data_IF_419305461469
#
_entry.id   IF_419305461469
#
_cell.length_a   1.000
_cell.length_b   1.000
_cell.length_c   1.000
_cell.angle_alpha   90.00
_cell.angle_beta   90.00
_cell.angle_gamma   90.00
#
_symmetry.space_group_name_H-M   'P 1'
#
loop_
_entity.id
_entity.type
_entity.pdbx_description
1 polymer ?
#
# COMPACT_ATOMS: atom_id res chain seq x y z
N UNK A 1 -26.91 3.58 -17.65
CA UNK A 1 -25.44 3.49 -18.22
C UNK A 1 -24.50 3.34 -16.95
N UNK A 2 -23.24 3.21 -16.82
CA UNK A 2 -22.31 3.15 -15.64
C UNK A 2 -22.55 4.04 -14.48
N UNK A 3 -22.47 5.63 -15.12
CA UNK A 3 -22.34 5.95 -13.93
C UNK A 3 -23.71 6.35 -13.42
N UNK A 4 -24.95 5.89 -14.07
CA UNK A 4 -26.31 5.68 -12.98
C UNK A 4 -26.28 4.61 -12.00
N UNK A 5 -25.02 4.10 -11.86
CA UNK A 5 -24.90 3.17 -11.14
C UNK A 5 -24.06 3.85 -10.02
N UNK A 6 -23.57 5.17 -10.20
CA UNK A 6 -22.39 5.49 -9.42
C UNK A 6 -21.17 5.27 -9.72
N UNK A 7 -20.71 4.40 -10.73
CA UNK A 7 -19.70 4.07 -10.65
C UNK A 7 -18.87 4.71 -11.69
N UNK A 8 -19.30 5.81 -11.76
CA UNK A 8 -18.09 6.84 -12.72
C UNK A 8 -16.14 6.24 -12.77
N UNK A 9 -15.49 6.02 -11.97
CA UNK A 9 -14.29 5.49 -12.55
C UNK A 9 -14.15 4.61 -13.27
N UNK A 10 -15.29 3.34 -12.66
CA UNK A 10 -15.65 2.14 -13.89
C UNK A 10 -15.71 2.67 -15.20
N UNK A 11 -16.77 4.04 -15.36
CA UNK A 11 -17.28 3.87 -17.01
C UNK A 11 -15.79 4.70 -17.34
N UNK A 12 -14.54 6.13 -16.64
CA UNK A 12 -13.63 5.86 -17.03
C UNK A 12 -12.70 4.91 -17.36
N UNK A 13 -12.63 3.86 -17.14
CA UNK A 13 -11.72 2.20 -17.02
C UNK A 13 -12.32 1.69 -18.61
N UNK A 14 -13.90 2.11 -18.41
CA UNK A 14 -14.18 1.46 -19.56
C UNK A 14 -14.19 1.72 -20.84
N UNK A 15 -14.10 3.08 -21.06
CA UNK A 15 -13.90 3.79 -22.03
C UNK A 15 -12.60 3.65 -22.00
N UNK A 16 -11.50 4.13 -21.72
CA UNK A 16 -10.33 3.88 -21.94
C UNK A 16 -10.05 2.62 -22.55
N UNK A 17 -10.41 1.66 -22.08
CA UNK A 17 -9.87 0.18 -22.82
C UNK A 17 -10.22 -0.04 -23.68
N UNK A 18 -11.86 0.63 -24.03
CA UNK A 18 -12.35 1.03 -25.58
C UNK A 18 -11.71 1.84 -26.65
N UNK A 19 -10.80 2.37 -26.79
CA UNK A 19 -10.03 3.56 -26.83
C UNK A 19 -9.00 2.54 -27.26
N UNK A 20 -8.31 1.92 -26.25
CA UNK A 20 -7.61 1.00 -26.75
C UNK A 20 -7.32 0.22 -27.71
N UNK A 21 -8.40 -0.72 -27.76
CA UNK A 21 -9.00 -1.52 -28.83
C UNK A 21 -9.13 -0.92 -30.05
N UNK A 22 -10.05 0.22 -30.05
CA UNK A 22 -10.37 1.34 -31.36
C UNK A 22 -8.46 1.30 -31.76
N UNK A 23 -7.88 2.24 -31.06
CA UNK A 23 -6.82 2.67 -31.41
C UNK A 23 -6.27 1.53 -32.60
N UNK A 24 -6.28 0.38 -31.77
CA UNK A 24 -4.83 -0.88 -32.11
C UNK A 24 -5.61 -1.37 -33.74
N UNK A 25 -7.73 -1.11 -33.69
CA UNK A 25 -8.47 -0.99 -35.14
C UNK A 25 -7.54 -0.21 -36.50
N UNK A 26 -7.45 1.03 -35.73
CA UNK A 26 -7.28 2.31 -36.58
C UNK A 26 -5.81 1.84 -37.18
N UNK A 27 -4.86 1.72 -36.40
CA UNK A 27 -3.62 1.03 -36.71
C UNK A 27 -3.14 -0.32 -37.59
N UNK A 28 -4.27 -1.30 -37.75
CA UNK A 28 -4.57 -2.22 -38.22
C UNK A 28 -5.36 -2.22 -39.48
N UNK A 29 -6.08 -0.81 -40.08
CA UNK A 29 -6.42 -0.77 -41.24
C UNK A 29 -8.22 -0.97 -40.60
N UNK A 30 -8.86 -1.57 -39.38
CA UNK A 30 -9.57 -2.09 -39.18
C UNK A 30 -10.78 -1.43 -38.97
N UNK A 31 -10.12 -0.03 -38.21
CA UNK A 31 -11.60 0.96 -37.97
C UNK A 31 -10.62 2.33 -38.72
N UNK A 32 -11.65 3.75 -38.72
CA UNK A 32 -11.50 4.34 -39.39
C UNK A 32 -10.99 5.59 -38.13
N UNK A 33 -11.45 5.73 -37.41
CA UNK A 33 -10.97 6.36 -36.16
C UNK A 33 -11.51 5.91 -34.66
N UNK A 34 -10.93 6.59 -33.43
CA UNK A 34 -11.34 6.62 -32.06
C UNK A 34 -12.25 6.99 -31.96
N UNK A 35 -13.60 6.41 -31.97
CA UNK A 35 -15.06 7.46 -31.71
C UNK A 35 -15.20 7.45 -30.04
N UNK A 36 -14.27 7.30 -29.04
CA UNK A 36 -14.26 7.46 -27.57
C UNK A 36 -13.89 8.72 -27.22
N UNK A 37 -13.01 9.43 -28.53
CA UNK A 37 -12.25 10.88 -28.45
C UNK A 37 -13.73 11.29 -27.72
N UNK A 38 -14.71 11.52 -28.51
CA UNK A 38 -15.87 12.48 -28.60
C UNK A 38 -16.83 12.37 -27.40
N UNK A 39 -16.27 11.17 -26.80
CA UNK A 39 -16.84 11.32 -25.00
C UNK A 39 -16.22 11.85 -23.98
N UNK A 40 -15.40 12.54 -24.17
CA UNK A 40 -14.14 13.47 -23.54
C UNK A 40 -15.05 15.13 -23.01
N UNK A 41 -15.50 14.66 -21.56
CA UNK A 41 -15.71 15.53 -20.46
C UNK A 41 -17.73 15.37 -20.35
N UNK A 42 -17.78 14.10 -21.56
CA UNK A 42 -19.48 13.30 -21.08
C UNK A 42 -19.33 12.28 -20.14
N UNK A 43 -17.85 11.72 -19.29
CA UNK A 43 -18.30 11.30 -18.59
C UNK A 43 -18.17 12.22 -17.55
N UNK A 44 -18.49 12.38 -15.97
CA UNK A 44 -18.08 12.96 -14.81
C UNK A 44 -16.94 12.38 -14.15
N UNK A 45 -16.41 13.93 -14.26
CA UNK A 45 -14.71 14.08 -13.46
C UNK A 45 -14.87 13.09 -12.08
N UNK A 46 -14.04 12.05 -12.17
CA UNK A 46 -14.03 10.63 -10.69
C UNK A 46 -13.42 12.22 -9.61
N UNK A 47 -13.83 12.24 -8.53
CA UNK A 47 -13.67 13.09 -7.35
C UNK A 47 -12.98 11.59 -7.10
N UNK A 48 -11.58 12.12 -6.85
CA UNK A 48 -10.25 11.46 -6.47
C UNK A 48 -10.47 11.45 -4.53
N UNK A 49 -11.00 10.19 -3.85
CA UNK A 49 -10.75 10.39 -2.70
C UNK A 49 -9.33 10.55 -1.70
N UNK A 50 -8.59 10.78 -1.03
CA UNK A 50 -7.66 10.28 -0.65
C UNK A 50 -7.73 9.42 0.35
N UNK A 51 -6.33 8.46 0.48
CA UNK A 51 -6.81 7.64 1.32
C UNK A 51 -7.11 8.03 2.95
N UNK A 52 -8.13 7.39 3.37
CA UNK A 52 -7.98 7.97 4.72
C UNK A 52 -6.66 7.51 5.96
N UNK A 53 -6.45 8.31 6.46
CA UNK A 53 -5.42 8.28 7.23
C UNK A 53 -5.20 9.35 8.71
N UNK A 54 -4.69 9.19 9.60
CA UNK A 54 -4.86 9.48 10.97
C UNK A 54 -4.60 11.09 10.23
N UNK A 55 -5.07 12.49 10.60
CA UNK A 55 -3.93 13.52 10.45
C UNK A 55 -3.01 14.21 11.36
N UNK A 56 -2.24 15.02 11.40
CA UNK A 56 -1.03 15.75 11.97
C UNK A 56 -1.46 15.47 13.84
N UNK A 57 -2.97 16.40 13.86
CA UNK A 57 -3.36 16.23 15.42
C UNK A 57 -3.89 15.24 15.86
N UNK A 58 -4.56 13.57 14.80
CA UNK A 58 -4.97 12.61 15.19
C UNK A 58 -3.69 11.01 15.44
N UNK A 59 -2.77 11.68 14.82
CA UNK A 59 -1.41 11.03 15.33
C UNK A 59 -0.62 11.10 16.19
N UNK A 60 -0.47 12.29 16.30
CA UNK A 60 -0.25 13.03 18.10
C UNK A 60 -0.90 12.62 18.89
N UNK A 61 -2.28 12.37 19.11
CA UNK A 61 -3.16 12.15 19.37
C UNK A 61 -2.69 10.85 20.20
N UNK A 62 -2.51 10.90 21.78
CA UNK A 62 -2.72 9.45 22.18
C UNK A 62 -3.31 8.45 22.17
N UNK A 63 -4.19 8.79 22.03
CA UNK A 63 -5.89 8.36 22.20
C UNK A 63 -6.13 7.71 21.01
N UNK A 64 -6.37 8.67 19.81
CA UNK A 64 -6.15 8.45 18.31
C UNK A 64 -4.91 7.34 17.57
N UNK A 65 -3.71 8.00 17.42
CA UNK A 65 -2.66 7.25 17.25
C UNK A 65 -1.98 6.16 17.75
N UNK A 66 -1.97 6.14 18.70
CA UNK A 66 -1.73 5.32 19.92
C UNK A 66 -2.74 4.44 20.56
N UNK A 67 -4.12 4.88 20.11
CA UNK A 67 -5.15 4.12 20.12
C UNK A 67 -5.10 3.14 19.13
N UNK A 68 -4.54 3.24 17.98
CA UNK A 68 -4.55 2.40 16.52
C UNK A 68 -3.21 1.15 17.04
N UNK A 69 -2.26 1.92 17.42
CA UNK A 69 -1.08 0.99 17.84
C UNK A 69 -0.92 0.01 18.82
N UNK A 70 -1.96 0.47 19.81
CA UNK A 70 -2.62 -0.88 20.89
C UNK A 70 -3.40 -1.54 20.49
N UNK A 71 -4.12 -1.15 19.62
CA UNK A 71 -5.15 -1.92 18.94
C UNK A 71 -4.47 -3.11 17.70
N UNK A 72 -3.34 -2.86 17.00
CA UNK A 72 -2.61 -3.50 16.56
C UNK A 72 -1.73 -4.21 17.01
N UNK A 73 -1.07 -4.02 18.30
CA UNK A 73 -0.51 -4.94 19.33
C UNK A 73 -1.39 -5.87 19.92
N UNK A 74 -2.95 -5.90 20.47
CA UNK A 74 -3.79 -6.33 20.80
C UNK A 74 -4.50 -7.29 19.71
N UNK A 75 -3.88 -7.04 18.55
CA UNK A 75 -5.13 -7.79 17.21
C UNK A 75 -5.13 -9.19 17.60
N UNK A 76 -6.13 -9.72 17.50
CA UNK A 76 -6.56 -11.30 17.81
C UNK A 76 -6.41 -11.95 16.42
N UNK A 77 -5.45 -12.52 15.68
CA UNK A 77 -5.47 -12.62 14.52
C UNK A 77 -4.05 -13.70 14.40
N UNK A 78 -3.46 -14.26 13.15
CA UNK A 78 -2.65 -15.21 12.95
C UNK A 78 -1.23 -14.32 13.17
N UNK A 79 -0.17 -14.63 14.11
CA UNK A 79 1.18 -14.25 14.14
C UNK A 79 1.17 -13.54 13.02
N UNK A 80 1.90 -14.02 11.56
CA UNK A 80 1.75 -13.44 10.73
C UNK A 80 1.17 -12.21 10.14
N UNK A 81 -0.01 -12.31 10.00
CA UNK A 81 -0.88 -11.13 10.34
C UNK A 81 -0.44 -9.71 10.91
N UNK A 82 -0.40 -9.96 12.14
CA UNK A 82 -0.37 -9.33 13.33
C UNK A 82 1.51 -8.98 13.18
N UNK A 83 2.03 -9.11 12.85
CA UNK A 83 3.57 -9.22 12.47
C UNK A 83 3.53 -8.15 11.43
N UNK A 84 2.64 -8.40 10.27
CA UNK A 84 2.65 -7.54 9.42
C UNK A 84 1.95 -6.26 9.32
N UNK A 85 1.04 -6.28 10.42
CA UNK A 85 0.81 -4.81 10.83
C UNK A 85 1.22 -4.07 11.78
N UNK A 86 2.16 -4.85 12.67
CA UNK A 86 3.45 -4.19 13.76
C UNK A 86 4.27 -3.08 12.70
N UNK A 87 4.64 -4.00 11.70
CA UNK A 87 6.16 -3.69 10.96
C UNK A 87 5.64 -2.58 10.09
N UNK A 88 4.27 -2.47 9.22
CA UNK A 88 3.70 -1.71 8.37
C UNK A 88 4.38 -0.09 8.68
N UNK A 89 3.84 0.48 10.02
CA UNK A 89 3.79 1.71 9.88
C UNK A 89 5.70 2.45 10.56
N UNK A 90 6.59 0.97 10.85
CA UNK A 90 8.02 1.42 10.89
C UNK A 90 8.52 1.67 9.78
N UNK A 91 8.11 0.99 8.51
CA UNK A 91 8.40 1.12 7.04
C UNK A 91 7.93 1.94 6.15
N UNK A 92 6.84 2.02 6.26
CA UNK A 92 5.99 3.11 5.97
C UNK A 92 6.01 2.71 4.10
N UNK A 93 6.24 1.68 3.83
CA UNK A 93 6.12 1.00 2.19
C UNK A 93 5.11 1.31 1.85
N UNK A 94 4.66 0.89 1.01
CA UNK A 94 3.23 0.62 -0.03
C UNK A 94 2.78 -0.71 0.33
N UNK A 95 1.54 -0.89 0.85
CA UNK A 95 0.90 -2.50 1.02
C UNK A 95 1.25 -3.27 0.30
N UNK A 96 1.41 -3.21 -1.19
CA UNK A 96 1.74 -4.30 -2.24
C UNK A 96 3.13 -4.89 -2.03
N UNK A 97 4.04 -3.69 -1.81
CA UNK A 97 5.51 -4.31 -1.51
C UNK A 97 5.59 -4.58 0.12
N UNK A 98 4.81 -4.72 0.71
CA UNK A 98 5.07 -4.98 2.20
C UNK A 98 4.48 -6.60 1.98
N UNK A 99 3.52 -6.82 1.45
CA UNK A 99 2.98 -8.13 1.38
C UNK A 99 3.49 -9.14 0.17
N UNK A 100 4.37 -8.38 -0.10
CA UNK A 100 5.10 -8.91 -0.91
C UNK A 100 6.42 -9.55 -0.77
N UNK A 101 7.06 -9.08 0.59
CA UNK A 101 8.00 -8.90 0.71
C UNK A 101 8.60 -10.51 0.92
N UNK A 102 9.94 -10.73 0.80
CA UNK A 102 10.97 -11.83 0.88
C UNK A 102 12.07 -12.01 1.63
N UNK A 103 12.06 -12.62 1.95
CA UNK A 103 13.31 -12.93 3.48
C UNK A 103 14.58 -12.64 2.38
N UNK A 104 14.51 -13.04 1.07
CA UNK A 104 15.96 -12.50 0.26
C UNK A 104 16.16 -11.30 0.55
N UNK A 105 14.92 -10.37 0.64
CA UNK A 105 15.03 -8.92 0.35
C UNK A 105 15.56 -8.17 1.62
N UNK A 106 15.73 -8.96 3.05
CA UNK A 106 15.74 -8.61 4.30
C UNK A 106 17.82 -8.51 4.99
N UNK A 107 18.20 -7.65 4.91
CA UNK A 107 19.59 -7.86 5.32
C UNK A 107 19.68 -7.62 6.84
N UNK A 108 19.93 -8.25 7.75
CA UNK A 108 19.91 -8.22 9.13
C UNK A 108 21.33 -7.36 9.79
N UNK A 109 22.24 -7.72 9.05
CA UNK A 109 23.65 -7.13 9.14
C UNK A 109 23.63 -5.64 8.86
N UNK A 110 22.83 -5.41 7.75
CA UNK A 110 22.86 -3.43 7.51
C UNK A 110 21.71 -3.27 7.95
N UNK A 111 20.40 -3.70 8.06
CA UNK A 111 19.52 -3.24 8.78
C UNK A 111 18.85 -2.59 7.83
N UNK A 112 18.72 -3.55 6.98
CA UNK A 112 17.93 -2.63 5.59
C UNK A 112 17.14 -3.76 4.96
N UNK A 113 15.95 -3.66 4.22
CA UNK A 113 14.67 -4.16 3.94
C UNK A 113 15.45 -3.60 1.66
N UNK A 114 15.72 -4.71 1.02
CA UNK A 114 16.18 -4.16 -0.15
C UNK A 114 15.08 -4.24 -1.51
N UNK A 115 14.44 -3.71 -1.74
CA UNK A 115 13.07 -3.96 -2.72
C UNK A 115 13.64 -3.77 -4.09
N UNK A 116 13.66 -5.28 -5.09
CA UNK A 116 14.20 -4.66 -6.35
C UNK A 116 13.06 -4.31 -7.25
N UNK A 117 13.61 -3.24 -8.28
CA UNK A 117 13.17 -2.53 -9.37
C UNK A 117 11.69 -3.08 -9.77
N UNK A 118 12.16 -4.65 -9.96
CA UNK A 118 10.79 -5.02 -10.80
C UNK A 118 9.47 -4.99 -9.63
N UNK A 119 10.03 -4.51 -8.75
CA UNK A 119 8.21 -4.99 -7.63
C UNK A 119 7.94 -3.54 -7.28
N UNK A 120 8.73 -2.53 -7.30
CA UNK A 120 8.40 -0.78 -7.66
C UNK A 120 7.66 -0.46 -8.35
N UNK A 121 7.18 0.27 -8.22
CA UNK A 121 5.60 1.11 -9.37
C UNK A 121 6.55 1.79 -10.23
N UNK A 122 7.64 2.25 -10.23
CA UNK A 122 8.73 3.50 -10.37
C UNK A 122 10.31 2.65 -11.14
N UNK A 123 9.80 1.32 -11.10
CA UNK A 123 11.16 0.19 -11.78
C UNK A 123 12.24 0.87 -11.46
N UNK A 124 12.08 1.42 -9.76
CA UNK A 124 13.74 1.96 -9.62
C UNK A 124 14.32 0.82 -8.04
N UNK A 125 15.15 0.22 -7.96
CA UNK A 125 15.38 -0.33 -6.76
C UNK A 125 15.50 0.70 -5.31
N UNK A 126 14.86 -0.19 -4.17
CA UNK A 126 14.32 1.08 -3.02
C UNK A 126 14.86 0.25 -1.96
N UNK A 127 15.53 0.95 -1.10
CA UNK A 127 16.46 0.28 0.29
C UNK A 127 15.55 1.12 1.16
N UNK A 128 14.85 0.06 2.29
CA UNK A 128 14.33 0.80 3.32
C UNK A 128 15.10 0.76 4.63
N UNK A 129 15.62 1.58 5.48
CA UNK A 129 16.36 1.46 6.55
C UNK A 129 15.11 0.53 7.85
N UNK A 130 15.92 -0.40 8.44
CA UNK A 130 14.65 -1.08 9.18
C UNK A 130 15.03 -0.55 10.84
N UNK A 131 14.38 0.05 11.54
CA UNK A 131 14.47 0.39 12.99
C UNK A 131 14.68 -0.72 13.99
N UNK A 132 15.11 -0.93 14.82
CA UNK A 132 15.78 -1.80 15.92
C UNK A 132 14.40 -2.58 16.06
N UNK A 133 13.28 -2.31 16.66
CA UNK A 133 11.63 -2.37 16.55
C UNK A 133 11.50 -3.11 15.25
N UNK A 134 11.82 -2.78 14.02
CA UNK A 134 11.62 -3.59 13.00
C UNK A 134 12.18 -4.97 12.42
N UNK A 135 13.14 -4.86 13.29
CA UNK A 135 14.53 -5.69 12.84
C UNK A 135 13.44 -7.02 13.98
N UNK A 136 13.28 -6.40 15.25
CA UNK A 136 13.05 -7.47 16.60
C UNK A 136 11.67 -8.48 15.76
N UNK A 137 10.59 -7.97 15.11
CA UNK A 137 9.40 -7.65 14.55
C UNK A 137 9.95 -8.88 13.49
N UNK A 138 11.28 -8.67 12.31
CA UNK A 138 11.47 -9.86 11.84
C UNK A 138 12.13 -11.09 12.48
N UNK A 139 12.78 -10.85 13.56
CA UNK A 139 13.85 -11.44 14.02
C UNK A 139 12.45 -12.79 14.61
N UNK A 140 11.54 -11.97 14.94
CA UNK A 140 10.36 -12.97 15.64
C UNK A 140 9.55 -14.13 14.72
N UNK A 141 9.36 -13.44 13.67
CA UNK A 141 8.86 -13.81 12.24
C UNK A 141 9.53 -15.16 11.75
N UNK A 142 10.70 -14.85 11.76
CA UNK A 142 11.35 -15.41 10.88
C UNK A 142 11.55 -17.08 11.23
N UNK A 143 11.48 -17.90 12.67
CA UNK A 143 11.19 -19.11 13.01
C UNK A 143 10.51 -19.91 11.97
N UNK A 144 8.95 -18.70 11.96
CA UNK A 144 7.97 -19.52 11.22
C UNK A 144 8.07 -19.66 10.04
N UNK A 145 8.24 -18.35 9.10
CA UNK A 145 7.86 -18.56 7.64
C UNK A 145 9.51 -18.50 6.99
N UNK A 146 10.92 -18.68 7.71
CA UNK A 146 12.28 -17.72 7.28
C UNK A 146 12.43 -19.12 6.06
N UNK A 147 12.11 -20.62 6.43
CA UNK A 147 11.87 -21.72 5.12
C UNK A 147 11.22 -21.58 4.22
N UNK A 148 10.39 -20.44 3.71
CA UNK A 148 9.68 -19.86 2.86
C UNK A 148 9.89 -18.56 2.25
N UNK A 149 9.44 -18.25 0.87
CA UNK A 149 10.18 -16.95 -0.20
C UNK A 149 10.00 -16.03 0.83
N UNK A 150 8.22 -15.94 1.19
CA UNK A 150 7.44 -14.77 1.79
C UNK A 150 7.79 -14.48 3.16
N UNK A 151 7.75 -13.35 3.69
CA UNK A 151 7.66 -12.89 5.57
C UNK A 151 6.68 -13.19 5.64
N UNK A 152 5.53 -12.63 4.89
CA UNK A 152 3.34 -12.81 5.36
C UNK A 152 3.04 -13.80 3.79
N UNK A 153 3.48 -15.14 4.41
CA UNK A 153 3.06 -15.59 3.36
C UNK A 153 1.24 -15.88 3.87
N UNK A 154 -0.02 -16.77 2.62
CA UNK A 154 -1.17 -17.01 2.71
C UNK A 154 -1.26 -18.04 3.99
N UNK A 155 -2.13 -18.03 4.90
CA UNK A 155 -2.71 -19.42 5.76
C UNK A 155 -2.64 -20.46 4.47
N UNK A 156 -3.10 -20.45 3.98
CA UNK A 156 -3.67 -21.47 2.49
C UNK A 156 -2.51 -21.89 1.89
N UNK A 157 -1.84 -21.24 1.64
CA UNK A 157 -0.37 -21.48 0.66
C UNK A 157 1.12 -20.59 1.11
N UNK A 158 2.01 -21.57 1.65
CA UNK A 158 2.78 -21.03 1.70
C UNK A 158 3.63 -20.51 0.28
N UNK A 159 3.42 -20.55 -0.72
CA UNK A 159 4.01 -20.30 -2.13
C UNK A 159 3.46 -18.71 -2.41
N UNK A 160 2.15 -18.58 -1.78
CA UNK A 160 1.63 -17.28 -1.84
C UNK A 160 1.25 -16.40 -0.86
N UNK A 161 2.08 -14.63 -1.14
CA UNK A 161 2.16 -13.53 -0.01
C UNK A 161 0.37 -13.80 0.75
N UNK A 162 0.35 -13.10 1.59
CA UNK A 162 -1.60 -12.84 1.82
C UNK A 162 -2.14 -11.60 1.19
N UNK A 163 -3.43 -11.96 1.36
CA UNK A 163 -4.31 -11.09 0.21
C UNK A 163 -4.21 -9.62 -0.20
N UNK A 164 -3.75 -8.88 -0.94
CA UNK A 164 -4.29 -7.67 -0.71
C UNK A 164 -5.18 -6.78 -0.16
N UNK A 165 -6.47 -7.52 0.71
CA UNK A 165 -7.04 -6.90 1.50
C UNK A 165 -7.09 -7.00 2.76
N UNK A 166 -6.14 -8.53 3.48
CA UNK A 166 -5.58 -8.59 4.22
C UNK A 166 -5.17 -7.95 5.49
N UNK A 167 -4.84 -6.80 5.17
CA UNK A 167 -4.39 -5.91 6.21
C UNK A 167 -5.47 -4.98 6.39
N UNK A 168 -6.53 -4.77 5.70
CA UNK A 168 -7.44 -3.83 5.53
C UNK A 168 -8.70 -4.75 6.60
N UNK A 169 -8.66 -5.74 6.50
CA UNK A 169 -9.65 -6.38 6.64
C UNK A 169 -9.13 -7.16 8.46
N UNK A 170 -7.84 -7.07 8.64
CA UNK A 170 -7.72 -6.57 10.22
C UNK A 170 -7.73 -5.40 10.70
N UNK A 171 -7.84 -4.64 9.72
CA UNK A 171 -8.11 -2.85 10.73
C UNK A 171 -9.84 -3.07 10.81
N UNK A 172 -10.64 -3.55 9.82
CA UNK A 172 -11.93 -3.71 9.93
C UNK A 172 -12.38 -4.44 11.23
N UNK A 173 -11.46 -5.36 11.55
CA UNK A 173 -11.93 -6.22 12.55
C UNK A 173 -11.55 -5.92 14.33
N UNK A 174 -10.64 -4.61 13.97
CA UNK A 174 -10.52 -3.88 15.11
C UNK A 174 -11.28 -2.74 15.45
N UNK A 175 -11.99 -2.45 14.58
CA UNK A 175 -13.18 -1.43 14.66
C UNK A 175 -12.88 -0.03 13.58
N UNK A 176 -11.62 0.08 12.84
CA UNK A 176 -11.55 0.97 11.73
C UNK A 176 -12.28 0.78 10.45
N UNK A 177 -13.15 2.08 10.70
CA UNK A 177 -14.11 1.77 9.17
C UNK A 177 -12.59 2.38 7.97
N UNK A 178 -12.84 2.36 6.72
CA UNK A 178 -12.50 2.30 5.40
C UNK A 178 -12.47 3.96 5.88
N UNK A 179 -13.52 4.60 5.91
CA UNK A 179 -13.07 5.93 5.88
C UNK A 179 -12.44 6.86 7.04
N UNK A 180 -12.10 5.96 8.13
CA UNK A 180 -10.96 6.45 9.40
C UNK A 180 -9.68 6.06 8.61
N UNK A 181 -9.68 4.24 8.54
CA UNK A 181 -8.47 4.49 8.26
C UNK A 181 -8.13 3.19 7.42
N UNK A 182 -6.87 3.08 6.03
CA UNK A 182 -6.68 1.64 5.50
C UNK A 182 -5.22 1.70 5.45
N UNK A 183 -4.60 0.56 5.52
CA UNK A 183 -3.49 0.35 5.64
C UNK A 183 -2.52 1.11 4.68
N UNK A 184 -2.90 1.93 3.78
CA UNK A 184 -2.00 2.79 2.64
C UNK A 184 -1.82 4.00 3.42
N UNK A 185 -2.74 4.29 4.76
CA UNK A 185 -2.50 5.69 5.67
C UNK A 185 -1.09 5.53 6.26
N UNK A 186 -0.64 4.46 6.18
CA UNK A 186 0.56 4.67 7.36
C UNK A 186 1.60 5.52 6.45
N UNK A 187 1.26 6.16 4.97
CA UNK A 187 2.29 6.57 4.16
C UNK A 187 2.28 8.16 4.64
N UNK A 188 0.60 8.44 4.52
CA UNK A 188 0.60 9.85 4.89
C UNK A 188 0.72 9.89 6.85
N UNK A 189 0.55 9.05 6.78
CA UNK A 189 1.16 9.02 8.93
C UNK A 189 2.74 9.23 8.75
N UNK A 190 3.27 8.56 8.06
CA UNK A 190 4.97 8.34 8.56
C UNK A 190 5.12 10.14 7.77
N UNK A 191 4.46 10.52 6.47
CA UNK A 191 4.82 11.71 5.58
C UNK A 191 4.56 13.22 6.57
N UNK A 192 3.35 12.84 7.55
CA UNK A 192 2.80 14.46 8.74
C UNK A 192 3.91 14.18 9.86
N UNK A 193 4.21 13.14 10.07
CA UNK A 193 4.86 12.75 11.27
C UNK A 193 6.41 13.61 11.14
N UNK A 194 7.05 13.22 10.07
CA UNK A 194 8.16 13.22 9.60
C UNK A 194 8.55 15.06 9.43
N UNK A 195 7.55 15.66 8.58
CA UNK A 195 7.19 16.61 8.16
C UNK A 195 6.98 17.53 9.65
N UNK A 196 5.85 17.56 10.20
CA UNK A 196 5.42 18.67 10.93
C UNK A 196 5.91 18.42 12.40
N UNK A 197 5.97 16.87 12.77
CA UNK A 197 6.52 16.66 14.35
C UNK A 197 8.09 16.80 13.97
N UNK A 198 8.31 15.88 13.66
CA UNK A 198 10.16 15.70 13.21
C UNK A 198 10.62 16.65 12.91
N UNK A 199 10.74 17.32 11.66
CA UNK A 199 10.57 18.55 10.66
C UNK A 199 11.86 17.56 10.35
N UNK A 200 11.95 16.80 9.64
CA UNK A 200 12.35 15.94 8.74
C UNK A 200 13.26 16.84 7.55
N UNK A 201 14.16 16.35 6.75
CA UNK A 201 14.30 17.24 5.68
C UNK A 201 13.20 16.17 4.57
N UNK A 202 12.99 17.29 3.76
CA UNK A 202 11.49 16.47 2.31
C UNK A 202 12.41 15.44 1.64
N UNK A 203 13.89 15.99 1.51
CA UNK A 203 14.48 14.97 0.63
C UNK A 203 14.69 13.49 1.16
N UNK A 204 14.59 13.56 2.63
CA UNK A 204 14.55 12.14 3.24
C UNK A 204 13.49 11.53 3.38
N UNK A 205 12.76 12.36 3.64
CA UNK A 205 10.51 11.65 3.59
C UNK A 205 10.42 10.99 1.87
N UNK A 206 10.55 12.08 1.15
CA UNK A 206 10.65 11.78 -0.21
C UNK A 206 11.47 10.18 -0.86
N UNK A 207 12.58 10.19 -0.27
CA UNK A 207 13.70 9.35 -0.66
C UNK A 207 12.98 7.90 0.35
N UNK A 208 12.14 8.29 1.51
CA UNK A 208 12.02 6.79 2.31
C UNK A 208 10.80 6.51 1.81
N UNK A 209 9.97 7.60 1.14
CA UNK A 209 8.34 7.04 0.31
C UNK A 209 8.51 6.61 -0.97
N UNK A 210 9.48 6.37 -1.46
CA UNK A 210 9.97 6.29 -2.93
C UNK A 210 9.32 6.91 -3.93
N UNK A 211 9.05 8.76 -3.56
CA UNK A 211 8.52 9.83 -4.32
C UNK A 211 9.42 10.37 -4.97
N UNK A 212 10.02 9.76 -6.34
CA UNK A 212 11.19 10.33 -7.26
C UNK A 212 10.33 10.68 -8.74
#
# INVERSE_FOLDING_TARGET
>A
PIEERGAVELAHVVRGLISQILRYGVATGVCERDITTDLRGAIQPVQRKHYPALDAGGVTDPEKGGGLLRAIDGFDGTFIVRCALRLHPLIATRPGELRHAEWVEIDFENATFNIPAGKMKMKRPHIVPLSPQAVVILRELQPLTGSGRYLFHSIRSTAKPISDNTLNAALRRMGYSNDEFVSHGWRAVFRTLSDEVLQARVEIIEAQLAHQ
#
